data_IF_633230470806
#
_entry.id   IF_633230470806
#
_cell.length_a   1.000
_cell.length_b   1.000
_cell.length_c   1.000
_cell.angle_alpha   90.00
_cell.angle_beta   90.00
_cell.angle_gamma   90.00
#
_symmetry.space_group_name_H-M   'P 1'
#
loop_
_entity.id
_entity.type
_entity.pdbx_description
1 polymer ?
#
# COMPACT_ATOMS: atom_id res chain seq x y z
N UNK A 1 14.39 4.34 -4.49
CA UNK A 1 13.16 3.88 -4.61
C UNK A 1 11.91 4.22 -5.24
N UNK A 2 11.46 4.36 -6.00
CA UNK A 2 10.41 4.80 -6.89
C UNK A 2 9.33 4.29 -6.41
N UNK A 3 8.75 4.48 -5.38
CA UNK A 3 7.51 4.52 -4.89
C UNK A 3 5.93 4.83 -5.49
N UNK A 4 5.28 4.88 -6.68
CA UNK A 4 4.26 5.59 -6.63
C UNK A 4 3.71 6.35 -5.83
N UNK A 5 3.43 7.45 -6.03
CA UNK A 5 2.14 8.46 -5.31
C UNK A 5 0.70 7.59 -5.24
N UNK A 6 -0.35 7.86 -3.99
CA UNK A 6 -0.98 7.35 -3.82
C UNK A 6 -1.87 7.56 -5.17
N UNK A 7 -2.34 8.53 -5.61
CA UNK A 7 -3.23 8.59 -7.20
C UNK A 7 -2.39 7.81 -8.19
N UNK A 8 -0.99 8.03 -8.66
CA UNK A 8 -0.49 6.86 -9.43
C UNK A 8 -0.38 5.40 -9.32
N UNK A 9 -0.71 4.98 -8.33
CA UNK A 9 -0.45 3.48 -7.90
C UNK A 9 -2.52 3.11 -8.03
N UNK A 10 -2.85 3.81 -7.92
CA UNK A 10 -4.86 3.69 -8.29
C UNK A 10 -4.74 3.63 -10.08
N UNK A 11 -3.81 4.55 -10.38
CA UNK A 11 -3.92 4.98 -12.19
C UNK A 11 -3.14 3.42 -12.30
N UNK A 12 -1.97 3.07 -11.95
CA UNK A 12 -1.32 1.73 -12.41
C UNK A 12 -2.03 0.71 -12.28
N UNK A 13 -2.60 0.54 -10.97
CA UNK A 13 -3.39 -0.46 -10.33
C UNK A 13 -4.51 -0.66 -11.57
N UNK A 14 -5.03 0.17 -12.12
CA UNK A 14 -6.53 -0.18 -13.25
C UNK A 14 -5.98 -0.88 -14.27
N UNK A 15 -4.15 -0.49 -14.76
CA UNK A 15 -3.45 -0.97 -16.19
C UNK A 15 -2.99 -2.13 -16.04
N UNK A 16 -2.87 -2.46 -14.55
CA UNK A 16 -2.17 -3.85 -14.30
C UNK A 16 -2.66 -5.20 -15.43
N UNK A 17 -2.49 -6.13 -15.68
CA UNK A 17 -2.75 -7.11 -16.42
C UNK A 17 -3.30 -8.21 -15.74
N UNK A 18 -4.35 -9.13 -16.54
CA UNK A 18 -5.00 -9.91 -15.41
C UNK A 18 -4.11 -10.61 -14.94
N UNK A 19 -4.77 -11.37 -14.03
CA UNK A 19 -4.30 -12.12 -13.37
C UNK A 19 -4.16 -13.54 -13.95
N UNK A 20 -2.64 -14.36 -13.91
CA UNK A 20 -2.09 -15.27 -15.06
C UNK A 20 -1.78 -16.70 -13.91
N UNK A 21 -2.86 -17.26 -12.81
CA UNK A 21 -2.78 -18.19 -12.17
C UNK A 21 -2.01 -19.34 -12.41
N UNK A 22 -0.93 -20.06 -11.70
CA UNK A 22 0.34 -20.89 -11.68
C UNK A 22 -1.19 -22.26 -11.47
N UNK A 23 -0.85 -23.29 -12.30
CA UNK A 23 -1.48 -24.43 -11.87
C UNK A 23 -0.82 -25.34 -11.23
N UNK A 24 0.13 -25.42 -10.99
CA UNK A 24 1.10 -25.88 -9.57
C UNK A 24 1.97 -25.24 -8.67
N UNK A 25 2.33 -25.62 -7.64
CA UNK A 25 3.18 -24.72 -6.71
C UNK A 25 4.46 -24.82 -7.08
N UNK A 26 5.25 -23.65 -6.76
CA UNK A 26 6.84 -23.61 -7.23
C UNK A 26 7.71 -24.58 -7.04
N UNK A 27 7.06 -25.88 -5.99
CA UNK A 27 7.91 -26.81 -5.37
C UNK A 27 7.78 -28.02 -6.14
N UNK A 28 6.56 -28.40 -7.40
CA UNK A 28 6.83 -29.09 -8.11
C UNK A 28 7.77 -28.97 -9.63
N UNK A 29 7.78 -27.89 -9.83
CA UNK A 29 9.04 -27.30 -10.81
C UNK A 29 10.12 -27.20 -10.46
N UNK A 30 10.36 -26.76 -9.20
CA UNK A 30 12.06 -26.98 -8.96
C UNK A 30 11.74 -26.15 -7.45
N UNK A 31 12.68 -25.09 -7.47
CA UNK A 31 12.81 -24.74 -5.75
C UNK A 31 12.55 -23.31 -6.08
N UNK A 32 12.86 -22.31 -4.80
CA UNK A 32 13.00 -20.99 -4.90
C UNK A 32 13.98 -20.40 -5.67
N UNK A 33 15.22 -21.17 -5.19
CA UNK A 33 16.45 -20.53 -6.11
C UNK A 33 16.47 -21.53 -7.77
N UNK A 34 15.91 -22.97 -8.11
CA UNK A 34 15.63 -22.78 -9.42
C UNK A 34 14.47 -22.11 -10.25
N UNK A 35 13.72 -21.12 -9.33
CA UNK A 35 12.74 -20.38 -9.91
C UNK A 35 13.19 -18.91 -10.09
N UNK A 36 14.40 -18.30 -8.83
CA UNK A 36 14.55 -16.92 -8.77
C UNK A 36 15.84 -17.05 -8.50
N UNK A 37 16.71 -17.84 -8.64
CA UNK A 37 18.29 -17.92 -8.58
C UNK A 37 18.72 -17.75 -7.39
N UNK A 38 20.21 -17.22 -7.27
CA UNK A 38 20.26 -17.85 -5.54
C UNK A 38 20.11 -16.40 -5.09
N UNK A 39 19.89 -16.59 -3.72
CA UNK A 39 19.79 -15.38 -2.93
C UNK A 39 20.49 -14.61 -2.98
N UNK A 40 20.19 -13.05 -2.23
CA UNK A 40 21.11 -11.93 -2.35
C UNK A 40 22.00 -11.36 -3.22
N UNK A 41 21.89 -11.94 -4.98
CA UNK A 41 22.77 -11.69 -6.01
C UNK A 41 22.80 -10.14 -6.18
N UNK A 42 23.93 -9.59 -6.04
CA UNK A 42 24.17 -8.42 -6.84
C UNK A 42 23.84 -8.19 -8.09
N UNK A 43 22.99 -7.78 -8.45
CA UNK A 43 22.40 -7.94 -9.60
C UNK A 43 22.41 -6.33 -10.49
N UNK A 44 23.11 -5.36 -10.36
CA UNK A 44 23.76 -3.89 -10.90
C UNK A 44 25.24 -3.75 -10.85
N UNK A 45 25.84 -4.85 -10.16
CA UNK A 45 27.48 -4.99 -10.61
C UNK A 45 28.45 -4.11 -9.72
N UNK A 46 27.19 -3.52 -8.52
CA UNK A 46 28.11 -2.56 -7.50
C UNK A 46 28.93 -3.56 -6.48
N UNK A 47 29.61 -4.44 -6.43
CA UNK A 47 29.99 -5.11 -5.73
C UNK A 47 29.27 -5.91 -4.29
N UNK A 48 28.14 -5.29 -4.19
CA UNK A 48 27.23 -5.51 -3.37
C UNK A 48 26.22 -6.74 -3.16
N UNK A 49 26.64 -7.22 -2.16
CA UNK A 49 25.10 -8.41 -1.93
C UNK A 49 23.77 -7.44 -1.56
N UNK A 50 22.73 -7.83 -2.50
CA UNK A 50 21.83 -7.58 -2.25
C UNK A 50 20.75 -7.35 -0.63
N UNK A 51 21.40 -8.48 0.10
CA UNK A 51 21.31 -8.60 1.49
C UNK A 51 21.33 -7.21 2.35
N UNK A 52 22.99 -7.24 2.41
CA UNK A 52 23.66 -5.82 2.99
C UNK A 52 23.49 -4.75 2.32
N UNK A 53 23.20 -4.45 1.52
CA UNK A 53 22.50 -3.06 0.64
C UNK A 53 21.09 -2.92 1.76
N UNK A 54 20.09 -3.64 1.40
CA UNK A 54 18.89 -3.45 2.27
C UNK A 54 19.09 -3.14 3.68
N UNK A 55 20.31 -3.77 4.28
CA UNK A 55 20.39 -3.37 5.87
C UNK A 55 20.95 -2.29 5.69
N UNK A 56 21.50 -1.43 5.07
CA UNK A 56 22.45 -0.74 4.94
C UNK A 56 21.21 0.52 5.36
N UNK A 57 20.49 0.15 4.24
CA UNK A 57 19.42 1.27 3.63
C UNK A 57 18.66 1.69 4.64
N UNK A 58 17.96 0.58 5.09
CA UNK A 58 17.10 0.27 6.47
C UNK A 58 17.09 0.39 7.83
N UNK A 59 18.68 0.54 8.05
CA UNK A 59 19.01 0.60 9.38
C UNK A 59 19.64 2.02 9.62
N UNK A 60 19.73 2.13 11.00
CA UNK A 60 20.33 3.23 11.37
C UNK A 60 21.06 2.46 12.34
N UNK A 61 22.10 3.63 12.68
CA UNK A 61 23.60 3.27 13.57
C UNK A 61 24.48 2.35 13.43
N UNK A 62 24.52 1.76 11.96
CA UNK A 62 25.06 0.40 11.48
C UNK A 62 26.24 0.69 11.73
N UNK A 63 27.24 -0.68 11.88
CA UNK A 63 28.66 -0.84 12.07
C UNK A 63 28.55 -1.96 11.02
N UNK A 64 29.61 -1.71 10.20
CA UNK A 64 29.89 -2.25 9.08
C UNK A 64 31.01 -2.43 8.83
N UNK A 65 31.63 -3.73 7.91
CA UNK A 65 32.92 -3.76 7.24
C UNK A 65 33.40 -3.48 5.76
N UNK A 66 34.21 -3.58 5.44
CA UNK A 66 34.29 -3.42 3.92
C UNK A 66 35.51 -4.34 3.52
N UNK A 67 35.41 -5.49 2.27
CA UNK A 67 36.34 -6.62 1.88
C UNK A 67 37.84 -6.21 2.16
N UNK A 68 38.03 -5.21 2.24
CA UNK A 68 39.60 -4.30 2.12
C UNK A 68 39.81 -4.86 3.74
N UNK A 69 38.98 -4.95 4.86
CA UNK A 69 39.01 -5.10 6.22
C UNK A 69 39.04 -3.16 6.94
N UNK A 70 38.85 -2.41 6.22
CA UNK A 70 38.36 -1.83 6.62
C UNK A 70 37.48 -1.12 7.90
N UNK A 71 37.41 -0.77 8.92
CA UNK A 71 36.03 -1.15 9.59
C UNK A 71 35.47 0.55 9.45
N UNK A 72 34.19 0.83 9.01
CA UNK A 72 33.77 2.27 9.33
C UNK A 72 32.98 2.40 10.30
N UNK A 73 33.45 2.66 11.60
CA UNK A 73 32.84 3.19 12.59
C UNK A 73 32.33 4.86 12.52
N UNK A 74 31.36 5.45 11.32
CA UNK A 74 30.84 6.52 11.37
C UNK A 74 29.73 6.22 12.66
N UNK A 75 30.38 7.38 13.43
CA UNK A 75 29.27 7.67 14.94
C UNK A 75 28.56 8.52 14.33
N UNK A 76 27.24 8.34 14.05
CA UNK A 76 25.92 9.03 14.16
C UNK A 76 25.35 9.48 12.99
N UNK A 77 25.74 8.90 11.93
CA UNK A 77 25.03 9.00 10.03
C UNK A 77 24.32 8.34 10.02
N UNK A 78 23.32 7.60 10.10
CA UNK A 78 22.53 7.09 9.14
C UNK A 78 21.97 7.38 8.22
N UNK A 79 23.54 7.12 7.02
CA UNK A 79 23.19 6.85 5.52
C UNK A 79 24.17 5.78 4.97
N UNK A 80 23.34 4.54 4.72
CA UNK A 80 24.18 3.36 4.44
C UNK A 80 24.37 3.48 3.10
N UNK A 81 24.11 4.38 2.14
CA UNK A 81 24.39 4.97 0.76
C UNK A 81 26.20 4.91 0.30
N UNK A 82 27.30 4.65 0.91
CA UNK A 82 28.52 4.02 1.09
C UNK A 82 29.20 3.24 1.57
N UNK A 83 28.13 2.35 1.98
CA UNK A 83 28.47 0.74 2.96
C UNK A 83 29.46 -0.25 1.10
N UNK A 84 28.84 -0.25 0.04
CA UNK A 84 29.45 -0.64 -1.04
C UNK A 84 30.98 -0.39 -1.73
N UNK A 85 31.36 -1.11 -2.19
CA UNK A 85 31.59 -2.39 -2.42
C UNK A 85 31.88 -3.53 -1.28
N UNK A 86 31.10 -4.41 -1.55
CA UNK A 86 31.81 -5.67 -0.30
C UNK A 86 31.54 -5.54 1.02
N UNK A 87 30.66 -5.00 1.67
CA UNK A 87 30.27 -4.26 3.31
C UNK A 87 29.50 -5.51 3.55
N UNK A 88 29.56 -5.60 4.70
CA UNK A 88 28.75 -6.55 5.60
C UNK A 88 28.41 -5.90 6.68
N UNK A 89 27.16 -6.09 6.77
CA UNK A 89 26.46 -5.13 8.45
C UNK A 89 26.50 -5.86 9.41
N UNK A 90 27.01 -5.36 10.18
CA UNK A 90 27.22 -6.42 11.56
C UNK A 90 26.01 -5.78 12.32
N UNK A 91 25.67 -5.01 12.55
CA UNK A 91 24.60 -4.42 13.82
C UNK A 91 24.22 -3.27 13.14
N UNK A 92 22.93 -3.00 14.15
CA UNK A 92 22.40 -1.59 13.14
C UNK A 92 20.86 -1.76 14.20
N UNK A 93 20.02 -0.69 14.15
CA UNK A 93 18.56 0.17 14.86
C UNK A 93 17.70 0.05 13.50
N UNK A 94 16.89 -0.68 13.23
CA UNK A 94 15.73 -1.37 12.82
C UNK A 94 14.58 -0.39 13.51
N UNK A 95 13.77 0.44 12.72
CA UNK A 95 12.59 1.52 13.22
C UNK A 95 11.66 0.65 11.82
N UNK A 96 11.20 -0.80 12.44
CA UNK A 96 10.36 -2.03 11.82
C UNK A 96 9.07 -0.93 11.05
N UNK A 97 8.86 -1.34 10.16
CA UNK A 97 7.81 -0.65 9.69
C UNK A 97 6.71 -1.36 9.49
N UNK A 98 6.65 -2.62 9.86
CA UNK A 98 5.59 -3.64 9.82
C UNK A 98 4.81 -3.67 11.33
N UNK A 99 5.74 -3.54 12.50
CA UNK A 99 5.16 -3.30 13.45
C UNK A 99 5.15 -2.14 14.54
N UNK A 100 6.25 -1.23 14.05
CA UNK A 100 6.55 0.12 14.65
C UNK A 100 7.65 -0.13 15.61
N UNK A 101 7.61 -1.45 16.35
CA UNK A 101 8.70 -1.39 16.98
C UNK A 101 10.14 -1.19 16.50
N UNK A 102 10.88 -0.47 17.56
CA UNK A 102 12.48 -0.24 17.05
C UNK A 102 12.88 -1.56 17.77
N UNK A 103 14.04 -2.01 17.05
CA UNK A 103 14.82 -3.41 16.72
C UNK A 103 16.34 -3.46 16.74
N UNK A 104 16.71 -4.10 17.42
CA UNK A 104 18.24 -3.68 17.36
C UNK A 104 18.58 -5.45 16.34
N UNK A 105 19.63 -4.88 15.38
CA UNK A 105 20.55 -5.88 14.56
C UNK A 105 21.47 -6.06 15.23
N UNK A 106 22.07 -7.14 14.72
CA UNK A 106 23.36 -8.01 15.16
C UNK A 106 23.42 -9.32 14.55
N UNK A 107 24.04 -9.53 13.51
CA UNK A 107 24.39 -9.96 12.54
C UNK A 107 25.02 -11.69 13.56
N UNK A 108 24.50 -12.43 13.50
CA UNK A 108 25.03 -13.91 14.02
C UNK A 108 23.74 -14.79 13.90
N UNK A 109 24.24 -16.02 14.10
CA UNK A 109 23.69 -17.23 13.99
C UNK A 109 22.05 -17.27 14.36
N UNK A 110 22.08 -16.98 16.17
CA UNK A 110 20.60 -16.92 16.49
C UNK A 110 20.58 -15.35 16.57
N UNK A 111 20.88 -14.66 16.17
CA UNK A 111 20.47 -12.77 16.27
C UNK A 111 19.64 -12.94 15.04
N UNK A 112 20.46 -12.70 14.01
CA UNK A 112 19.74 -12.71 12.70
C UNK A 112 18.26 -12.36 12.40
N UNK A 113 18.02 -13.32 13.16
CA UNK A 113 16.56 -13.61 12.40
C UNK A 113 15.58 -12.40 13.17
N UNK A 114 15.63 -11.53 14.23
CA UNK A 114 15.14 -10.61 14.66
C UNK A 114 15.21 -10.05 13.59
N UNK A 115 15.91 -9.47 12.57
CA UNK A 115 15.63 -8.68 11.78
C UNK A 115 15.93 -9.22 10.18
N UNK A 116 14.45 -9.63 9.20
CA UNK A 116 14.75 -10.16 8.25
C UNK A 116 14.32 -9.30 7.04
N UNK A 117 14.72 -9.45 5.72
CA UNK A 117 14.74 -8.99 4.43
C UNK A 117 13.46 -9.75 4.19
N UNK A 118 12.40 -9.03 3.75
CA UNK A 118 11.23 -9.45 3.00
C UNK A 118 11.03 -8.75 1.94
N UNK A 119 10.61 -9.88 0.91
CA UNK A 119 9.87 -9.71 -0.43
C UNK A 119 8.27 -8.77 -0.20
N UNK A 120 8.38 -7.41 -0.30
CA UNK A 120 6.94 -6.80 0.11
C UNK A 120 5.64 -7.71 -0.78
N UNK A 121 5.89 -8.44 -2.31
CA UNK A 121 5.16 -8.90 -3.05
C UNK A 121 5.91 -9.95 -2.79
N UNK A 122 5.28 -11.54 -2.26
CA UNK A 122 6.19 -12.51 -1.76
C UNK A 122 6.83 -13.09 -3.10
N UNK A 123 7.90 -14.28 -3.20
CA UNK A 123 7.73 -14.83 -3.87
C UNK A 123 7.34 -15.98 -4.52
N UNK A 124 7.10 -16.84 -3.71
CA UNK A 124 5.64 -17.62 -4.02
C UNK A 124 4.88 -16.74 -4.73
N UNK A 125 4.10 -15.63 -4.05
CA UNK A 125 2.92 -14.75 -4.77
C UNK A 125 2.93 -14.23 -5.97
N UNK A 126 4.31 -14.02 -6.03
CA UNK A 126 4.63 -13.39 -7.90
C UNK A 126 4.72 -14.66 -8.30
N UNK A 127 5.16 -15.98 -8.02
CA UNK A 127 5.05 -17.13 -8.85
C UNK A 127 3.68 -16.98 -9.13
N UNK A 128 2.78 -17.64 -7.71
CA UNK A 128 1.51 -17.85 -8.30
C UNK A 128 0.87 -17.19 -9.20
N UNK A 129 0.86 -15.94 -9.71
CA UNK A 129 -0.15 -14.79 -10.52
C UNK A 129 0.29 -14.68 -11.57
N UNK A 130 1.65 -15.17 -12.18
CA UNK A 130 2.61 -14.84 -13.24
C UNK A 130 3.74 -15.27 -13.69
N UNK A 131 4.75 -14.74 -12.67
CA UNK A 131 6.07 -15.15 -12.64
C UNK A 131 6.70 -16.38 -13.34
N UNK A 132 6.05 -17.65 -13.52
CA UNK A 132 5.89 -18.99 -13.71
C UNK A 132 6.14 -18.75 -15.11
N UNK A 133 5.50 -17.53 -15.78
CA UNK A 133 5.86 -17.43 -16.99
C UNK A 133 6.95 -16.52 -18.02
N UNK A 134 7.68 -16.17 -16.57
CA UNK A 134 9.24 -14.61 -16.98
C UNK A 134 10.07 -15.85 -17.48
N UNK A 135 10.70 -14.95 -17.78
CA UNK A 135 12.18 -15.10 -17.91
C UNK A 135 12.74 -15.54 -17.06
N UNK A 136 14.54 -16.03 -16.50
CA UNK A 136 14.57 -16.24 -15.31
C UNK A 136 15.58 -14.67 -14.92
N UNK A 137 16.15 -13.95 -15.87
CA UNK A 137 16.32 -12.77 -15.84
C UNK A 137 15.54 -12.36 -14.96
N UNK A 138 14.15 -12.03 -15.39
CA UNK A 138 13.13 -11.12 -14.97
C UNK A 138 12.66 -11.76 -13.78
N UNK A 139 12.70 -12.80 -13.43
CA UNK A 139 12.56 -13.71 -11.91
C UNK A 139 13.46 -13.22 -10.81
N UNK A 140 15.09 -13.40 -11.66
CA UNK A 140 16.05 -12.94 -10.91
C UNK A 140 15.97 -11.41 -10.26
N UNK A 141 15.62 -10.67 -10.86
CA UNK A 141 15.90 -8.80 -10.66
C UNK A 141 14.37 -9.06 -9.63
N UNK A 142 13.16 -9.50 -9.98
CA UNK A 142 12.07 -9.15 -8.81
C UNK A 142 12.83 -9.27 -7.35
N UNK A 143 13.12 -10.64 -7.51
CA UNK A 143 13.89 -11.39 -6.13
C UNK A 143 15.13 -10.78 -5.35
N UNK A 144 15.55 -9.80 -6.27
CA UNK A 144 16.86 -8.67 -5.76
C UNK A 144 16.42 -7.12 -5.87
N UNK A 145 15.07 -6.47 -6.39
CA UNK A 145 14.81 -5.38 -6.89
C UNK A 145 14.94 -4.81 -5.22
N UNK A 146 15.45 -3.31 -5.01
CA UNK A 146 15.47 -2.73 -3.69
C UNK A 146 14.17 -1.97 -3.83
N UNK A 147 12.92 -2.44 -4.98
CA UNK A 147 11.72 -1.87 -4.72
C UNK A 147 10.66 -2.90 -3.92
N UNK A 148 11.09 -4.16 -4.27
CA UNK A 148 10.39 -5.28 -3.65
C UNK A 148 10.75 -5.50 -2.21
N UNK A 149 12.74 -4.90 -1.51
CA UNK A 149 13.06 -5.57 -0.84
C UNK A 149 13.00 -4.35 0.46
N UNK A 150 12.95 -5.35 2.01
CA UNK A 150 12.80 -4.46 2.64
C UNK A 150 13.06 -5.33 4.18
N UNK A 151 13.73 -4.32 5.01
CA UNK A 151 14.41 -4.78 6.31
C UNK A 151 12.80 -5.03 7.19
N UNK A 152 12.38 -6.02 8.21
CA UNK A 152 11.23 -5.75 8.86
C UNK A 152 11.63 -7.08 9.70
N UNK A 153 10.63 -6.96 11.05
CA UNK A 153 10.24 -7.48 12.25
C UNK A 153 10.26 -9.34 11.60
N UNK A 154 11.27 -10.06 12.17
CA UNK A 154 11.07 -11.89 11.61
C UNK A 154 10.37 -12.07 11.70
N UNK A 155 9.38 -12.07 13.00
CA UNK A 155 7.95 -12.67 13.12
C UNK A 155 6.75 -11.75 12.15
N UNK A 156 7.20 -10.74 12.21
CA UNK A 156 5.79 -9.96 11.72
C UNK A 156 6.09 -10.62 10.20
N UNK A 157 7.69 -11.02 9.51
CA UNK A 157 7.55 -11.67 8.05
C UNK A 157 7.15 -12.75 7.92
N UNK A 158 7.79 -13.53 9.03
CA UNK A 158 6.95 -15.17 9.16
C UNK A 158 5.34 -15.26 8.99
N UNK A 159 4.86 -14.57 9.66
CA UNK A 159 3.19 -14.22 9.62
C UNK A 159 2.86 -14.01 8.46
N UNK A 160 3.96 -13.08 7.94
CA UNK A 160 2.53 -12.41 5.95
C UNK A 160 3.00 -13.82 5.52
N UNK A 161 4.36 -14.32 4.97
CA UNK A 161 4.51 -15.66 4.90
C UNK A 161 3.94 -15.28 2.93
N UNK A 162 3.31 -16.06 2.18
CA UNK A 162 2.82 -15.91 1.03
C UNK A 162 2.05 -14.49 0.61
N UNK A 163 1.54 -14.49 1.57
CA UNK A 163 -0.08 -13.60 1.42
C UNK A 163 0.26 -12.43 0.62
N UNK A 164 -0.57 -11.89 -0.14
CA UNK A 164 -1.44 -10.63 -0.76
C UNK A 164 -1.88 -10.20 -0.15
N UNK A 165 -2.58 -8.82 0.18
CA UNK A 165 -3.51 -7.96 0.32
C UNK A 165 -5.00 -8.73 0.91
N UNK A 166 -5.00 -9.68 0.37
CA UNK A 166 -6.45 -10.32 0.52
C UNK A 166 -6.71 -11.60 0.01
N UNK A 167 -5.50 -12.08 -0.48
CA UNK A 167 -5.49 -13.72 -1.16
C UNK A 167 -3.76 -14.11 -0.42
N UNK A 168 -3.74 -15.13 -0.19
CA UNK A 168 -2.65 -16.33 0.48
C UNK A 168 -2.59 -17.74 -0.96
N UNK A 169 -1.20 -17.63 -1.94
CA UNK A 169 -1.48 -19.73 -1.85
C UNK A 169 -1.34 -20.18 -0.92
N UNK A 170 -1.95 -21.06 -1.43
CA UNK A 170 -1.94 -22.23 -0.17
C UNK A 170 -2.12 -23.94 -0.85
N UNK A 171 -1.93 -24.57 0.03
CA UNK A 171 -2.41 -26.43 -0.24
C UNK A 171 -0.76 -26.82 -0.75
N UNK A 172 -0.62 -28.05 -1.00
CA UNK A 172 0.19 -28.65 -1.47
C UNK A 172 -0.17 -29.54 -2.64
N UNK A 173 0.96 -29.88 -3.55
CA UNK A 173 0.43 -30.54 -4.71
C UNK A 173 0.98 -31.73 -4.77
N UNK A 174 1.66 -32.33 -4.00
CA UNK A 174 1.55 -34.03 -3.18
C UNK A 174 -0.24 -34.72 -2.87
N UNK A 175 -1.05 -33.61 -2.51
CA UNK A 175 -2.47 -33.71 -2.20
C UNK A 175 -3.53 -33.48 -2.87
N UNK A 176 -2.62 -32.72 -4.36
CA UNK A 176 -3.24 -31.64 -5.21
C UNK A 176 -4.10 -30.70 -4.76
N UNK A 177 -3.84 -30.04 -3.53
CA UNK A 177 -4.79 -29.02 -3.01
C UNK A 177 -3.70 -27.49 -3.14
N UNK A 178 -3.06 -27.86 -3.99
CA UNK A 178 -2.35 -26.42 -4.69
C UNK A 178 -3.57 -25.36 -4.92
N UNK A 179 -4.05 -24.15 -4.81
CA UNK A 179 -4.05 -23.31 -5.57
C UNK A 179 -3.13 -21.47 -5.11
N UNK A 180 -3.27 -20.98 -5.82
CA UNK A 180 -2.50 -19.74 -6.22
C UNK A 180 -2.93 -18.69 -4.89
N UNK A 181 -4.56 -18.85 -5.54
CA UNK A 181 -5.34 -17.65 -4.60
C UNK A 181 -6.14 -18.83 -3.18
N UNK A 182 -5.96 -18.35 -2.20
CA UNK A 182 -6.97 -18.78 -1.12
C UNK A 182 -7.53 -17.75 -0.27
N UNK A 183 -8.21 -17.87 0.51
CA UNK A 183 -8.71 -16.87 1.29
C UNK A 183 -7.92 -16.73 2.38
N UNK A 184 -8.05 -15.19 3.13
CA UNK A 184 -7.24 -14.69 3.91
C UNK A 184 -6.16 -13.15 2.86
N UNK A 185 -5.38 -13.04 3.64
CA UNK A 185 -4.21 -11.99 3.28
C UNK A 185 -3.56 -11.51 4.75
N UNK A 186 -2.89 -10.43 4.34
CA UNK A 186 -1.93 -9.88 5.50
C UNK A 186 -1.60 -7.79 5.02
N UNK A 187 -1.74 -7.76 5.86
CA UNK A 187 -1.22 -5.86 6.04
C UNK A 187 -0.42 -5.78 7.43
N UNK A 188 0.24 -4.93 7.13
CA UNK A 188 1.13 -4.33 8.67
C UNK A 188 0.04 -3.77 9.36
N UNK A 189 0.53 -4.44 10.79
CA UNK A 189 -0.21 -4.20 12.13
C UNK A 189 0.54 -2.46 12.51
N UNK A 190 1.12 -2.18 11.88
CA UNK A 190 1.41 -0.38 11.93
C UNK A 190 0.47 -0.16 10.77
N UNK A 191 -0.49 0.77 11.59
CA UNK A 191 -1.33 1.46 10.55
C UNK A 191 -0.74 2.41 9.61
N UNK A 192 0.46 3.20 10.43
CA UNK A 192 0.88 4.32 9.37
C UNK A 192 2.04 3.92 8.46
N UNK A 193 2.17 2.58 8.21
CA UNK A 193 2.75 2.18 7.13
C UNK A 193 2.26 1.58 5.98
N UNK A 194 0.54 1.66 6.62
CA UNK A 194 -0.33 1.00 5.32
C UNK A 194 -0.28 1.38 4.00
N UNK A 195 -0.31 2.74 3.89
CA UNK A 195 -0.15 3.71 3.07
C UNK A 195 1.23 3.53 2.12
N UNK A 196 1.96 3.53 2.60
CA UNK A 196 3.09 2.86 1.69
C UNK A 196 3.19 1.83 1.69
N UNK A 197 3.08 0.59 2.46
CA UNK A 197 2.98 -0.78 1.99
C UNK A 197 2.17 -0.72 0.78
N UNK A 198 1.05 -0.36 0.73
CA UNK A 198 0.04 -0.23 -0.66
C UNK A 198 0.62 0.29 -2.05
N UNK A 199 1.11 1.45 -1.58
CA UNK A 199 1.81 2.15 -2.67
C UNK A 199 3.49 0.97 -3.55
N UNK A 200 3.95 0.43 -2.09
CA UNK A 200 5.55 -0.35 -2.44
C UNK A 200 4.72 -1.71 -3.28
N UNK A 201 3.60 -2.24 -2.99
CA UNK A 201 2.90 -3.29 -3.84
C UNK A 201 2.71 -3.35 -5.45
N UNK A 202 1.66 -1.68 -5.00
CA UNK A 202 1.48 -1.55 -6.51
C UNK A 202 2.51 -1.10 -7.81
N UNK A 203 3.33 -0.52 -7.05
CA UNK A 203 4.82 -0.12 -7.48
C UNK A 203 5.45 -1.46 -8.32
N UNK A 204 5.79 -2.38 -7.36
CA UNK A 204 6.22 -3.46 -7.66
C UNK A 204 5.21 -4.09 -8.83
N UNK A 205 3.96 -4.58 -8.31
CA UNK A 205 3.52 -5.53 -9.31
C UNK A 205 3.54 -4.67 -10.86
N UNK A 206 3.77 -2.91 -10.86
CA UNK A 206 3.13 -2.26 -12.24
C UNK A 206 4.66 -2.61 -12.92
N UNK A 207 6.41 -2.40 -12.16
CA UNK A 207 7.29 -2.61 -12.78
C UNK A 207 7.38 -3.78 -13.51
N UNK A 208 7.03 -4.99 -13.03
CA UNK A 208 7.32 -5.81 -13.51
C UNK A 208 5.39 -6.83 -14.08
N UNK A 209 4.73 -5.77 -14.22
CA UNK A 209 3.68 -6.15 -15.28
C UNK A 209 3.06 -7.61 -14.88
N UNK A 210 2.77 -7.70 -13.43
CA UNK A 210 2.44 -8.67 -12.39
C UNK A 210 0.74 -8.41 -12.41
N UNK A 211 0.25 -9.59 -12.69
CA UNK A 211 -1.44 -9.32 -12.76
C UNK A 211 -1.11 -10.01 -11.19
N UNK A 212 -2.28 -9.25 -10.76
CA UNK A 212 -3.25 -9.72 -9.51
C UNK A 212 -4.82 -10.07 -9.39
N UNK A 213 -5.03 -10.76 -8.23
CA UNK A 213 -6.07 -11.31 -7.68
C UNK A 213 -7.54 -9.95 -8.01
N UNK A 214 -8.83 -10.44 -8.05
CA UNK A 214 -9.12 -9.02 -7.85
C UNK A 214 -9.91 -8.49 -6.76
N UNK A 215 -9.47 -9.54 -5.78
CA UNK A 215 -9.66 -9.26 -4.55
C UNK A 215 -8.35 -8.93 -4.37
N UNK A 216 -7.40 -8.67 -4.28
CA UNK A 216 -5.96 -7.88 -3.87
C UNK A 216 -6.19 -6.85 -4.41
N UNK A 217 -6.70 -6.78 -5.68
CA UNK A 217 -6.93 -5.25 -6.77
C UNK A 217 -7.91 -4.42 -6.00
N UNK A 218 -8.81 -5.13 -5.13
CA UNK A 218 -9.99 -4.54 -4.36
C UNK A 218 -9.21 -3.94 -2.93
N UNK A 219 -9.01 -4.68 -2.19
CA UNK A 219 -8.30 -4.47 -1.05
C UNK A 219 -7.12 -3.24 -1.41
N UNK A 220 -6.15 -3.27 -2.19
CA UNK A 220 -5.15 -2.17 -2.59
C UNK A 220 -6.09 -0.71 -2.96
N UNK A 221 -7.08 -1.28 -3.80
CA UNK A 221 -8.17 0.11 -4.47
C UNK A 221 -8.49 0.61 -3.22
N UNK A 222 -9.25 -0.01 -2.23
CA UNK A 222 -9.88 0.64 -0.81
C UNK A 222 -8.68 1.18 -0.11
N UNK A 223 -7.82 0.44 0.09
CA UNK A 223 -6.45 1.11 1.34
C UNK A 223 -5.88 2.70 0.44
N UNK A 224 -5.60 2.81 -1.21
CA UNK A 224 -5.03 3.63 -2.17
C UNK A 224 -6.22 5.01 -1.54
N UNK A 225 -7.51 4.78 -2.06
CA UNK A 225 -8.06 5.83 -1.92
C UNK A 225 -8.61 6.28 -0.40
N UNK A 226 -8.25 5.58 0.71
CA UNK A 226 -8.31 5.98 2.19
C UNK A 226 -6.95 6.96 2.25
N UNK A 227 -5.68 6.56 1.50
CA UNK A 227 -4.55 7.55 1.45
C UNK A 227 -4.69 8.53 0.52
N UNK A 228 -5.28 8.58 -0.55
CA UNK A 228 -5.77 9.97 -0.83
C UNK A 228 -6.57 11.16 -0.47
N UNK A 229 -7.52 10.47 0.51
CA UNK A 229 -8.39 11.32 1.54
C UNK A 229 -7.52 11.68 2.57
N UNK A 230 -6.45 11.38 2.53
CA UNK A 230 -5.19 11.92 3.93
C UNK A 230 -5.64 10.71 5.30
N UNK A 231 -5.87 9.36 4.99
CA UNK A 231 -6.03 8.35 6.12
C UNK A 231 -5.13 7.01 6.07
N UNK A 232 -5.31 6.71 6.82
CA UNK A 232 -3.71 5.84 7.07
C UNK A 232 -4.03 4.14 6.43
N UNK A 233 -4.78 4.53 5.57
CA UNK A 233 -5.44 3.59 4.96
C UNK A 233 -5.87 2.36 5.44
N UNK A 234 -6.82 2.69 6.73
CA UNK A 234 -7.52 1.56 7.47
C UNK A 234 -9.17 1.96 7.39
N UNK A 235 -9.04 3.00 7.17
CA UNK A 235 -10.56 3.28 6.99
C UNK A 235 -11.30 3.02 6.06
N UNK A 236 -12.36 2.31 6.11
CA UNK A 236 -13.40 2.01 4.88
C UNK A 236 -13.87 3.73 4.48
N UNK A 237 -14.06 3.87 2.56
CA UNK A 237 -14.60 5.09 2.28
C UNK A 237 -16.13 5.26 2.35
N UNK A 238 -16.82 4.67 3.28
CA UNK A 238 -17.72 4.94 3.13
C UNK A 238 -17.71 5.56 4.65
N UNK A 239 -16.98 5.21 5.54
CA UNK A 239 -17.12 5.34 7.22
C UNK A 239 -16.18 7.20 6.99
N UNK A 240 -15.01 6.71 5.92
CA UNK A 240 -14.16 8.31 5.83
C UNK A 240 -15.07 9.21 5.21
N UNK A 241 -16.24 9.26 4.49
CA UNK A 241 -16.78 10.32 4.04
C UNK A 241 -17.98 10.74 4.77
N UNK A 242 -18.17 9.83 5.88
CA UNK A 242 -19.39 10.16 7.21
C UNK A 242 -18.44 11.17 8.17
N UNK A 243 -17.15 10.64 8.56
CA UNK A 243 -16.02 11.44 8.96
C UNK A 243 -16.02 12.89 8.84
N UNK A 244 -15.56 13.22 6.85
CA UNK A 244 -15.43 14.66 6.36
C UNK A 244 -16.45 15.46 6.46
N UNK A 245 -17.64 14.45 6.07
CA UNK A 245 -19.28 15.11 6.51
C UNK A 245 -19.11 15.89 7.28
N UNK A 246 -18.96 15.34 8.69
CA UNK A 246 -19.47 15.80 9.92
C UNK A 246 -18.70 16.56 10.21
N UNK A 247 -17.17 16.76 10.07
CA UNK A 247 -16.00 17.71 10.40
C UNK A 247 -16.62 18.83 9.72
N UNK A 248 -16.45 19.26 8.38
CA UNK A 248 -16.56 19.95 7.29
C UNK A 248 -18.26 20.48 7.72
N UNK A 249 -19.27 19.70 8.42
CA UNK A 249 -20.49 20.15 8.62
C UNK A 249 -20.78 21.16 10.26
N UNK A 250 -19.75 20.76 11.17
CA UNK A 250 -19.10 21.21 11.97
C UNK A 250 -18.23 22.48 12.12
N UNK A 251 -17.68 22.83 10.97
CA UNK A 251 -16.94 24.22 10.96
C UNK A 251 -17.62 24.90 10.05
N UNK A 252 -18.63 24.70 9.31
CA UNK A 252 -19.71 25.30 8.85
C UNK A 252 -20.46 26.42 9.56
N UNK A 253 -20.93 25.43 10.56
CA UNK A 253 -21.80 25.80 11.49
C UNK A 253 -21.08 27.02 12.65
N UNK A 254 -19.79 26.81 13.30
CA UNK A 254 -19.06 27.39 13.48
C UNK A 254 -18.36 28.22 13.23
N UNK A 255 -18.73 28.83 11.65
CA UNK A 255 -18.22 30.59 11.54
C UNK A 255 -18.93 31.15 10.93
N UNK A 256 -18.93 32.49 11.51
CA UNK A 256 -20.37 33.44 11.75
C UNK A 256 -20.84 33.76 10.24
N UNK A 257 -19.65 33.42 9.07
CA UNK A 257 -19.81 34.24 7.79
C UNK A 257 -21.35 33.29 7.40
N UNK A 258 -21.01 32.00 7.47
CA UNK A 258 -21.98 30.98 6.77
C UNK A 258 -23.40 31.16 7.40
N UNK A 259 -23.48 31.68 8.96
CA UNK A 259 -24.87 31.71 9.65
C UNK A 259 -25.50 32.66 9.02
N UNK A 260 -24.75 34.16 8.31
CA UNK A 260 -25.27 35.01 8.02
C UNK A 260 -25.72 34.69 6.43
N UNK A 261 -24.96 34.03 5.63
CA UNK A 261 -25.34 33.30 4.60
C UNK A 261 -26.75 32.06 4.50
N UNK A 262 -26.73 31.72 5.12
CA UNK A 262 -28.08 30.39 5.70
C UNK A 262 -28.91 31.53 6.17
N UNK A 263 -28.93 32.53 6.67
CA UNK A 263 -30.39 32.98 7.00
C UNK A 263 -31.06 34.13 5.70
N UNK A 264 -29.36 34.51 4.96
CA UNK A 264 -29.98 35.03 3.87
C UNK A 264 -30.64 34.62 2.60
N UNK A 265 -30.22 33.15 2.65
CA UNK A 265 -31.04 32.34 1.75
C UNK A 265 -32.49 31.86 2.16
N UNK A 266 -32.81 31.64 3.05
CA UNK A 266 -33.82 31.20 4.17
C UNK A 266 -34.73 32.72 4.20
N UNK A 267 -34.49 33.79 4.24
CA UNK A 267 -35.54 35.07 3.91
C UNK A 267 -35.16 35.48 2.11
N UNK A 268 -34.50 34.98 1.46
CA UNK A 268 -34.82 34.81 0.34
C UNK A 268 -35.68 33.76 -0.18
N UNK A 269 -35.71 32.26 0.02
CA UNK A 269 -36.54 31.52 -0.38
C UNK A 269 -38.20 31.95 0.30
N UNK A 270 -38.12 32.37 1.63
CA UNK A 270 -39.73 33.32 2.33
C UNK A 270 -40.20 34.42 1.67
N UNK A 271 -39.59 34.96 1.43
CA UNK A 271 -39.81 36.25 0.40
C UNK A 271 -40.48 35.68 -1.28
N UNK A 272 -39.56 34.81 -1.76
CA UNK A 272 -40.50 34.04 -2.62
C UNK A 272 -41.69 33.71 -2.74
N UNK A 273 -41.90 32.90 -1.47
CA UNK A 273 -42.85 31.70 -1.27
C UNK A 273 -44.38 33.14 -1.09
N UNK A 274 -44.05 34.19 -0.13
CA UNK A 274 -45.34 35.32 0.05
C UNK A 274 -45.54 35.90 -1.08
N UNK A 275 -44.37 36.34 -1.98
CA UNK A 275 -45.04 36.78 -3.52
C UNK A 275 -45.73 35.63 -4.20
N UNK A 276 -45.24 34.44 -4.19
CA UNK A 276 -46.11 33.78 -5.22
C UNK A 276 -47.44 33.42 -4.67
N UNK A 277 -47.64 33.49 -2.87
CA UNK A 277 -48.71 33.31 -2.81
C UNK A 277 -49.51 34.74 -2.80
N UNK A 278 -49.29 35.68 -3.06
CA UNK A 278 -49.81 37.21 -3.47
C UNK A 278 -49.95 36.53 -4.76
N UNK A 279 -49.58 36.30 -5.68
CA UNK A 279 -49.95 36.46 -7.11
C UNK A 279 -50.97 35.26 -6.96
N UNK A 280 -50.95 34.40 -6.50
CA UNK A 280 -52.43 33.43 -6.56
C UNK A 280 -53.82 34.22 -5.96
N UNK A 281 -53.43 34.31 -5.14
CA UNK A 281 -54.37 35.08 -4.40
C UNK A 281 -55.54 36.41 -5.15
N UNK A 282 -54.34 37.38 -5.92
CA UNK A 282 -54.85 38.31 -6.76
C UNK A 282 -55.64 37.48 -8.12
N UNK A 283 -54.95 36.22 -8.56
CA UNK A 283 -55.41 35.59 -9.65
C UNK A 283 -57.69 35.19 -9.21
N UNK A 284 -56.73 34.62 -7.77
CA UNK A 284 -58.26 33.96 -7.60
C UNK A 284 -59.35 34.82 -7.23
N UNK A 285 -59.23 36.17 -6.75
CA UNK A 285 -59.96 37.64 -6.77
C UNK A 285 -60.32 38.02 -7.89
N UNK A 286 -59.83 38.06 -8.70
CA UNK A 286 -60.11 38.18 -10.48
C UNK A 286 -61.25 37.65 -11.16
N UNK A 287 -61.29 36.20 -10.43
CA UNK A 287 -61.99 34.81 -11.04
C UNK A 287 -63.35 35.16 -10.69
N UNK A 288 -63.25 35.52 -9.44
CA UNK A 288 -64.81 35.59 -8.31
C UNK A 288 -65.49 37.35 -8.98
N UNK A 289 -64.95 38.18 -9.27
CA UNK A 289 -65.44 39.78 -9.74
C UNK A 289 -66.01 39.32 -11.20
N UNK A 290 -65.21 38.14 -11.71
CA UNK A 290 -65.95 37.97 -13.61
C UNK A 290 -67.03 36.94 -12.85
N UNK A 291 -67.29 36.37 -12.31
CA UNK A 291 -68.36 35.73 -12.11
C UNK A 291 -69.67 36.40 -11.39
N UNK A 292 -69.60 37.79 -11.11
CA UNK A 292 -70.45 38.13 -10.75
C UNK A 292 -71.41 39.39 -11.26
N UNK A 293 -71.17 38.61 -12.63
CA UNK A 293 -71.52 40.08 -13.83
C UNK A 293 -72.44 39.43 -14.70
N UNK A 294 -72.64 38.01 -14.85
CA UNK A 294 -73.19 37.01 -15.55
C UNK A 294 -74.70 36.26 -14.63
N UNK A 295 -75.85 37.51 -13.96
CA UNK A 295 -76.97 37.00 -13.33
C UNK A 295 -77.45 38.31 -13.65
#
# INVERSE_FOLDING_TARGET
>A
DFILSPKASLEALSELPADAPAAQSWSEGGSRTGWFGEAWTDVDGDGCDTRNEILARDLTDTDFSRADGAQNREEGRGQGAGACPDATVWSGTLQDPYTGKRIAFTRGQDTSAAVQIDHVVPLNYVYAHGAWQWDERTRLLVANDPLNLIAVDGEANQAKGACGPASCPVGSTETGSWRPSGPGGWWPANTSYRCTYARRFVSVAASYRLGLPQADKAALSTTLNSCLAGGDGTDSLPERATRTAKEVGSVVWRSPGYAALAAFGALVLGWGLIVRGRRRWRRASRRRSHRRVRH
#
